data_IF_237386625215
#
_entry.id   IF_237386625215
#
_cell.length_a   1.000
_cell.length_b   1.000
_cell.length_c   1.000
_cell.angle_alpha   90.00
_cell.angle_beta   90.00
_cell.angle_gamma   90.00
#
_symmetry.space_group_name_H-M   'P 1'
#
loop_
_entity.id
_entity.type
_entity.pdbx_description
1 polymer ?
#
# COMPACT_ATOMS: atom_id res chain seq x y z
N UNK A 1 16.01 64.99 -2.64
CA UNK A 1 16.62 66.25 -2.85
C UNK A 1 18.22 65.70 -2.33
N UNK A 2 19.38 65.99 -2.93
CA UNK A 2 20.62 66.15 -2.21
C UNK A 2 21.03 65.41 -1.22
N UNK A 3 22.07 64.45 -1.15
CA UNK A 3 22.96 65.29 -1.91
C UNK A 3 24.44 64.05 -1.97
N UNK A 4 24.94 64.06 -3.23
CA UNK A 4 26.15 63.74 -3.96
C UNK A 4 27.39 64.56 -2.81
N UNK A 5 28.76 63.80 -2.76
CA UNK A 5 29.80 64.05 -2.68
C UNK A 5 31.19 63.49 -2.72
N UNK A 6 31.56 63.54 -3.98
CA UNK A 6 33.04 63.12 -4.72
C UNK A 6 34.11 63.58 -3.58
N UNK A 7 35.33 62.74 -3.49
CA UNK A 7 36.52 63.23 -3.83
C UNK A 7 37.25 62.33 -3.93
N UNK A 8 38.26 62.01 -4.83
CA UNK A 8 38.93 61.34 -5.59
C UNK A 8 40.52 61.73 -4.90
N UNK A 9 41.61 60.98 -4.74
CA UNK A 9 42.76 60.85 -4.50
C UNK A 9 43.91 61.43 -3.49
N UNK A 10 44.53 60.15 -2.64
CA UNK A 10 46.20 60.22 -2.85
C UNK A 10 46.44 59.21 -3.38
N UNK A 11 47.42 59.56 -3.90
CA UNK A 11 48.67 59.04 -4.81
C UNK A 11 50.09 58.95 -3.68
N UNK A 12 50.86 57.42 -3.59
CA UNK A 12 52.07 56.78 -3.69
C UNK A 12 52.80 57.57 -1.89
N UNK A 13 53.12 56.33 -1.89
CA UNK A 13 54.21 56.15 -0.86
C UNK A 13 54.81 54.83 -1.31
N UNK A 14 56.47 54.63 -1.98
CA UNK A 14 57.43 54.03 -2.81
C UNK A 14 58.08 54.05 -1.69
N UNK A 15 58.10 52.75 -0.52
CA UNK A 15 59.15 52.42 0.35
C UNK A 15 59.95 51.38 0.54
N UNK A 16 61.86 50.73 0.50
CA UNK A 16 62.06 50.05 0.08
C UNK A 16 62.47 49.17 1.90
N UNK A 17 61.90 48.06 1.63
CA UNK A 17 63.03 46.90 1.91
C UNK A 17 63.53 46.73 3.47
N UNK A 18 62.70 45.41 3.44
CA UNK A 18 63.82 44.45 4.68
C UNK A 18 63.27 42.97 4.84
N UNK A 19 64.42 42.24 4.47
CA UNK A 19 64.87 41.07 5.04
C UNK A 19 63.93 39.73 4.01
N UNK A 20 64.48 39.48 3.50
CA UNK A 20 64.50 37.80 2.89
C UNK A 20 65.71 36.82 3.75
N UNK A 21 65.02 36.15 4.75
CA UNK A 21 65.64 34.60 5.50
C UNK A 21 65.05 34.75 6.82
N UNK A 22 63.53 33.79 7.00
CA UNK A 22 63.71 32.96 8.19
C UNK A 22 62.09 32.39 8.13
N UNK A 23 62.25 31.21 7.64
CA UNK A 23 60.60 30.35 7.70
C UNK A 23 60.43 30.60 9.33
N UNK A 24 58.80 30.30 9.11
CA UNK A 24 58.32 28.94 9.69
C UNK A 24 57.81 28.10 8.37
N UNK A 25 57.25 26.80 8.66
CA UNK A 25 56.64 25.57 8.01
C UNK A 25 55.16 26.33 7.53
N UNK A 26 54.27 26.39 6.96
CA UNK A 26 53.07 26.41 6.39
C UNK A 26 52.72 25.10 6.67
N UNK A 27 52.18 24.62 7.64
CA UNK A 27 51.20 24.09 8.76
C UNK A 27 50.02 23.49 7.28
N UNK A 28 50.34 22.47 7.16
CA UNK A 28 49.04 22.17 5.78
C UNK A 28 47.70 21.97 6.34
N UNK A 29 47.17 23.07 6.47
CA UNK A 29 46.13 23.12 6.97
C UNK A 29 44.78 23.58 6.34
N UNK A 30 44.58 22.28 5.06
CA UNK A 30 43.16 23.19 4.29
C UNK A 30 43.47 21.71 3.62
N UNK A 31 42.70 20.34 4.27
CA UNK A 31 41.91 19.51 3.18
C UNK A 31 41.03 18.41 3.94
N UNK A 32 40.24 19.46 5.09
CA UNK A 32 39.23 18.65 5.99
C UNK A 32 37.76 19.48 5.58
N UNK A 33 37.50 19.83 4.29
CA UNK A 33 36.47 20.68 4.08
C UNK A 33 35.92 19.80 2.48
N UNK A 34 36.34 19.19 1.93
CA UNK A 34 35.63 18.42 0.85
C UNK A 34 35.50 17.05 0.84
N UNK A 35 35.85 16.46 2.06
CA UNK A 35 35.21 15.18 2.60
C UNK A 35 33.66 14.64 2.46
N UNK A 36 33.08 16.21 3.70
CA UNK A 36 31.95 16.17 4.28
C UNK A 36 30.95 16.56 2.94
N UNK A 37 31.42 17.54 2.42
CA UNK A 37 30.26 17.41 0.94
C UNK A 37 30.13 16.34 0.14
N UNK A 38 31.04 15.18 -0.10
CA UNK A 38 30.63 14.58 -0.81
C UNK A 38 29.94 13.59 0.11
N UNK A 39 30.07 12.82 1.09
CA UNK A 39 29.54 12.02 1.98
C UNK A 39 27.81 12.76 1.95
N UNK A 40 27.37 13.95 2.67
CA UNK A 40 25.83 14.48 2.48
C UNK A 40 25.45 14.54 1.16
N UNK A 41 26.00 14.22 0.03
CA UNK A 41 25.66 14.40 -1.30
C UNK A 41 25.14 12.59 -1.38
N UNK A 42 26.20 12.39 -1.14
CA UNK A 42 25.49 10.69 -1.34
C UNK A 42 24.42 9.63 -0.18
N UNK A 43 24.64 10.58 0.65
CA UNK A 43 23.39 9.93 1.56
C UNK A 43 22.19 10.51 1.12
N UNK A 44 21.77 11.75 0.70
CA UNK A 44 20.53 12.18 -0.04
C UNK A 44 19.98 11.46 -1.12
N UNK A 45 21.16 11.27 -1.97
CA UNK A 45 20.78 10.69 -3.31
C UNK A 45 20.39 9.22 -3.16
N UNK A 46 21.19 8.58 -1.88
CA UNK A 46 20.75 6.85 -1.51
C UNK A 46 19.40 7.06 -0.76
N UNK A 47 19.09 7.67 -0.59
CA UNK A 47 17.89 8.13 0.24
C UNK A 47 16.50 7.83 -0.93
N UNK A 48 16.70 9.15 -2.08
CA UNK A 48 15.97 8.93 -3.04
C UNK A 48 16.13 7.52 -3.64
N UNK A 49 16.88 7.23 -4.50
CA UNK A 49 17.00 5.97 -4.91
C UNK A 49 16.33 5.00 -3.77
N UNK A 50 16.40 4.76 -2.88
CA UNK A 50 15.55 3.74 -1.77
C UNK A 50 13.68 4.31 -2.30
N UNK A 51 13.51 5.26 -1.56
CA UNK A 51 12.46 5.77 -2.00
C UNK A 51 11.78 5.83 -3.15
N UNK A 52 12.38 5.59 -4.54
CA UNK A 52 12.06 5.09 -5.92
C UNK A 52 12.04 3.64 -6.31
N UNK A 53 12.39 2.85 -5.45
CA UNK A 53 12.64 1.22 -5.34
C UNK A 53 11.31 0.91 -4.06
N UNK A 54 11.28 1.73 -3.59
CA UNK A 54 10.04 1.43 -2.60
C UNK A 54 8.59 1.51 -3.27
N UNK A 55 8.20 2.78 -4.22
CA UNK A 55 7.93 3.34 -4.69
C UNK A 55 7.02 2.46 -5.57
N UNK A 56 8.07 1.79 -6.96
CA UNK A 56 8.02 1.11 -7.67
C UNK A 56 7.57 -0.51 -7.14
N UNK A 57 7.99 -0.72 -5.69
CA UNK A 57 7.43 -2.09 -5.53
C UNK A 57 6.02 -1.80 -5.10
N UNK A 58 5.62 -0.88 -4.48
CA UNK A 58 4.48 -0.80 -3.83
C UNK A 58 3.45 -0.60 -5.51
N UNK A 59 3.87 -0.21 -6.26
CA UNK A 59 3.25 0.00 -7.83
C UNK A 59 2.82 -1.01 -8.09
N UNK A 60 3.58 -2.42 -8.26
CA UNK A 60 3.52 -3.43 -8.59
C UNK A 60 2.80 -4.68 -7.75
N UNK A 61 3.05 -4.21 -6.43
CA UNK A 61 1.92 -5.54 -5.43
C UNK A 61 0.92 -4.79 -5.26
N UNK A 62 0.18 -3.59 -5.53
CA UNK A 62 -1.09 -3.03 -5.86
C UNK A 62 -1.84 -3.43 -6.59
N UNK A 63 -0.87 -3.05 -7.97
CA UNK A 63 -1.57 -3.46 -9.36
C UNK A 63 -1.72 -5.36 -8.84
N UNK A 64 -0.67 -6.29 -8.39
CA UNK A 64 -1.25 -7.51 -8.26
C UNK A 64 -2.41 -7.48 -7.07
N UNK A 65 -2.19 -6.53 -6.09
CA UNK A 65 -3.52 -6.54 -5.04
C UNK A 65 -4.85 -6.47 -5.33
N UNK A 66 -5.02 -5.53 -6.32
CA UNK A 66 -6.06 -5.07 -6.81
C UNK A 66 -7.24 -5.86 -8.26
N UNK A 67 -5.97 -6.92 -8.85
CA UNK A 67 -6.69 -7.65 -9.36
C UNK A 67 -7.25 -8.70 -8.66
N UNK A 68 -6.48 -9.02 -7.28
CA UNK A 68 -6.73 -10.56 -6.63
C UNK A 68 -8.14 -10.04 -5.88
N UNK A 69 -8.30 -8.54 -5.55
CA UNK A 69 -9.48 -8.46 -5.27
C UNK A 69 -10.54 -8.48 -5.58
N UNK A 70 -10.45 -7.94 -7.36
CA UNK A 70 -11.19 -7.82 -8.65
C UNK A 70 -11.41 -9.12 -8.99
N UNK A 71 -10.55 -10.08 -9.08
CA UNK A 71 -10.72 -11.17 -9.19
C UNK A 71 -11.70 -12.63 -8.40
N UNK A 72 -11.60 -12.59 -6.63
CA UNK A 72 -11.97 -12.86 -5.97
C UNK A 72 -13.64 -12.17 -6.32
N UNK A 73 -14.20 -11.64 -6.40
CA UNK A 73 -15.58 -10.69 -6.94
C UNK A 73 -15.83 -11.64 -7.76
N UNK A 74 -15.22 -11.64 -8.82
CA UNK A 74 -15.59 -12.10 -10.64
C UNK A 74 -15.64 -13.82 -10.37
N UNK A 75 -14.48 -14.36 -9.49
CA UNK A 75 -15.13 -15.61 -9.28
C UNK A 75 -16.32 -16.16 -8.21
N UNK A 76 -17.04 -15.39 -7.43
CA UNK A 76 -18.66 -15.69 -6.84
C UNK A 76 -19.54 -15.83 -7.86
N UNK A 77 -19.71 -14.93 -9.10
CA UNK A 77 -20.53 -14.76 -9.91
C UNK A 77 -21.55 -16.16 -10.68
N UNK A 78 -20.03 -16.71 -10.94
CA UNK A 78 -20.13 -17.81 -11.28
C UNK A 78 -20.34 -19.73 -11.32
N UNK A 79 -19.82 -19.58 -9.72
CA UNK A 79 -19.69 -21.36 -9.67
C UNK A 79 -20.50 -21.47 -8.12
N UNK A 80 -21.78 -22.00 -8.31
CA UNK A 80 -21.88 -23.61 -7.25
C UNK A 80 -21.27 -24.58 -7.54
N UNK A 81 -20.63 -24.48 -5.76
CA UNK A 81 -19.65 -25.45 -5.29
C UNK A 81 -18.02 -24.96 -5.98
N UNK A 82 -17.68 -24.27 -4.83
CA UNK A 82 -16.17 -24.39 -4.86
C UNK A 82 -15.93 -24.60 -2.97
N UNK A 83 -15.11 -25.61 -3.32
CA UNK A 83 -14.24 -26.20 -1.85
C UNK A 83 -13.84 -25.22 -0.90
N UNK A 84 -14.23 -25.04 0.38
CA UNK A 84 -14.24 -24.24 1.29
C UNK A 84 -12.43 -24.11 1.55
N UNK A 85 -11.32 -25.14 0.72
CA UNK A 85 -10.10 -25.03 1.35
C UNK A 85 -9.53 -24.44 0.32
N UNK A 86 -10.48 -23.98 -1.24
CA UNK A 86 -9.68 -23.06 -1.90
C UNK A 86 -10.39 -21.54 -2.00
N UNK A 87 -11.30 -21.12 -1.52
CA UNK A 87 -11.35 -19.78 -0.62
C UNK A 87 -10.49 -19.40 0.35
N UNK A 88 -10.41 -20.06 1.13
CA UNK A 88 -9.40 -19.79 2.40
C UNK A 88 -7.40 -19.60 2.19
N UNK A 89 -7.66 -20.47 1.19
CA UNK A 89 -6.24 -20.61 0.06
C UNK A 89 -6.08 -19.01 0.03
N UNK A 90 -6.93 -18.25 -0.83
CA UNK A 90 -6.79 -17.17 -1.42
C UNK A 90 -7.11 -16.44 -0.52
N UNK A 91 -7.69 -16.27 0.86
CA UNK A 91 -7.34 -15.41 1.87
C UNK A 91 -6.33 -15.13 2.15
N UNK A 92 -5.77 -16.58 2.80
CA UNK A 92 -4.31 -16.32 3.58
C UNK A 92 -3.65 -15.52 2.86
N UNK A 93 -3.35 -15.57 1.01
CA UNK A 93 -2.87 -14.50 0.05
C UNK A 93 -2.87 -13.21 0.18
N UNK A 94 -4.18 -12.72 0.15
CA UNK A 94 -4.75 -11.86 0.44
C UNK A 94 -4.60 -11.18 1.63
N UNK A 95 -4.12 -11.74 3.28
CA UNK A 95 -3.89 -11.29 4.15
C UNK A 95 -2.48 -10.99 4.10
N UNK A 96 -1.46 -11.65 3.44
CA UNK A 96 0.18 -11.71 2.70
C UNK A 96 -0.14 -10.31 2.56
N UNK A 97 -0.51 -9.83 1.29
CA UNK A 97 -0.06 -9.56 0.46
C UNK A 97 -1.11 -7.60 1.08
N UNK A 98 -1.80 -8.04 2.39
CA UNK A 98 -1.73 -6.96 3.19
C UNK A 98 -0.72 -6.35 4.07
N UNK A 99 -0.40 -7.09 4.76
CA UNK A 99 0.94 -7.19 5.57
C UNK A 99 1.91 -6.26 5.21
N UNK A 100 2.49 -6.82 3.43
CA UNK A 100 3.30 -6.79 3.09
C UNK A 100 3.27 -4.97 2.53
N UNK A 101 2.65 -4.93 2.02
CA UNK A 101 1.88 -3.35 1.71
C UNK A 101 1.93 -2.50 2.40
N UNK A 102 1.22 -2.67 3.66
CA UNK A 102 1.81 -2.12 5.31
C UNK A 102 2.68 -1.91 5.54
N UNK A 103 3.75 -2.96 5.29
CA UNK A 103 5.00 -2.68 5.66
C UNK A 103 6.04 -2.03 4.54
N UNK A 104 5.66 -2.11 3.51
CA UNK A 104 6.43 -1.17 2.71
C UNK A 104 5.79 0.30 2.53
N UNK A 105 4.56 0.74 2.98
CA UNK A 105 4.52 2.00 3.05
C UNK A 105 4.81 2.65 4.25
N UNK A 106 4.95 1.72 5.66
CA UNK A 106 6.08 2.34 6.62
C UNK A 106 7.77 2.31 6.28
N UNK A 107 8.00 1.84 5.55
CA UNK A 107 9.47 1.53 5.53
C UNK A 107 9.28 2.70 4.56
N UNK A 108 8.46 3.40 3.25
CA UNK A 108 8.83 4.53 2.54
C UNK A 108 8.47 5.90 3.56
N UNK A 109 7.58 5.76 4.51
CA UNK A 109 7.45 6.41 5.70
C UNK A 109 8.38 7.33 6.32
N UNK A 110 9.56 5.69 7.10
CA UNK A 110 10.73 6.27 7.15
C UNK A 110 11.72 7.04 6.40
N UNK A 111 11.70 6.30 5.03
CA UNK A 111 12.51 7.23 4.28
C UNK A 111 12.57 8.54 3.79
N UNK A 112 11.29 8.69 4.05
CA UNK A 112 10.62 10.05 3.11
C UNK A 112 10.60 10.56 4.75
N UNK A 113 11.55 10.64 6.12
CA UNK A 113 11.13 11.34 7.78
C UNK A 113 12.68 11.78 7.60
N UNK A 114 13.49 10.19 7.22
CA UNK A 114 14.99 10.32 6.63
C UNK A 114 15.44 11.69 6.05
N UNK A 115 14.78 11.67 4.83
CA UNK A 115 14.76 12.94 4.20
C UNK A 115 14.10 13.96 4.27
N UNK A 116 13.36 14.06 5.40
CA UNK A 116 13.20 15.18 5.89
C UNK A 116 14.15 15.83 7.23
N UNK A 117 14.59 15.17 7.85
CA UNK A 117 16.02 15.31 8.57
C UNK A 117 17.07 15.83 7.68
N UNK A 118 17.00 15.23 7.02
CA UNK A 118 18.67 15.57 5.97
C UNK A 118 18.25 17.12 5.45
N UNK A 119 17.17 17.51 5.21
CA UNK A 119 16.95 18.83 4.70
C UNK A 119 16.79 19.59 5.89
N UNK A 120 16.68 19.23 7.52
CA UNK A 120 16.62 20.26 8.27
C UNK A 120 17.85 20.38 9.43
N UNK A 121 18.95 19.30 8.76
CA UNK A 121 20.37 19.40 9.75
C UNK A 121 21.18 20.56 8.78
N UNK A 122 21.38 21.03 9.83
CA UNK A 122 22.55 22.47 10.00
C UNK A 122 23.59 22.36 9.00
N UNK A 123 23.94 22.77 7.71
CA UNK A 123 24.75 22.65 6.79
C UNK A 123 24.46 22.30 5.34
N UNK A 124 23.00 22.17 5.36
CA UNK A 124 22.76 21.70 4.24
C UNK A 124 22.21 23.34 3.24
N UNK A 125 21.96 24.04 3.92
CA UNK A 125 21.36 25.64 3.90
C UNK A 125 21.51 26.40 2.38
N UNK A 126 22.32 26.23 1.46
CA UNK A 126 22.52 26.49 0.11
C UNK A 126 21.10 25.85 -0.70
N UNK A 127 21.38 24.37 -0.94
CA UNK A 127 20.18 23.80 -1.54
C UNK A 127 18.86 23.33 -1.11
N UNK A 128 18.21 24.09 -0.16
CA UNK A 128 17.49 23.43 0.46
C UNK A 128 16.09 23.59 -0.32
N UNK A 129 15.72 24.32 -1.74
CA UNK A 129 14.36 24.54 -2.26
C UNK A 129 13.84 23.23 -3.00
N UNK A 130 15.38 23.14 -4.14
CA UNK A 130 15.24 21.77 -4.67
C UNK A 130 14.96 20.74 -3.91
N UNK A 131 15.34 20.27 -3.01
CA UNK A 131 15.36 19.19 -1.87
C UNK A 131 13.93 19.16 -1.24
N UNK A 132 13.10 19.93 -0.60
CA UNK A 132 11.88 20.50 -0.32
C UNK A 132 11.18 19.94 -1.17
N UNK A 133 10.98 20.44 -2.20
CA UNK A 133 10.14 20.16 -3.42
C UNK A 133 10.50 18.80 -3.53
N UNK A 134 11.19 17.96 -3.48
CA UNK A 134 11.81 16.66 -3.95
C UNK A 134 10.77 15.88 -2.75
N UNK A 135 11.26 16.17 -1.64
CA UNK A 135 10.30 15.93 -0.50
C UNK A 135 9.22 15.59 -0.72
N UNK A 136 8.56 16.74 -0.83
CA UNK A 136 7.24 17.32 -0.78
C UNK A 136 6.35 16.28 -2.07
N UNK A 137 7.21 16.14 -2.94
CA UNK A 137 6.49 15.37 -4.12
C UNK A 137 6.61 13.64 -4.05
N UNK A 138 7.65 12.89 -3.02
CA UNK A 138 7.24 11.81 -2.19
C UNK A 138 6.63 11.79 -1.49
N UNK A 139 6.27 12.64 -0.52
CA UNK A 139 5.23 12.79 0.48
C UNK A 139 4.04 12.20 -0.16
N UNK A 140 3.82 13.43 -1.29
CA UNK A 140 2.53 13.49 -2.12
C UNK A 140 1.92 11.84 -2.68
N UNK A 141 3.14 11.24 -3.20
CA UNK A 141 3.42 9.55 -3.50
C UNK A 141 2.71 9.03 -2.91
N UNK A 142 3.14 9.15 -1.48
CA UNK A 142 3.09 8.27 -0.66
C UNK A 142 1.49 8.23 0.41
N UNK A 143 1.21 9.23 0.03
CA UNK A 143 -0.06 9.66 0.67
C UNK A 143 -1.22 9.13 -0.71
N UNK A 144 -0.68 9.15 -1.91
CA UNK A 144 -1.37 8.49 -2.84
C UNK A 144 -1.66 6.99 -3.12
N UNK A 145 -0.28 6.50 -3.07
CA UNK A 145 -0.39 4.73 -2.74
C UNK A 145 -1.06 4.61 -1.26
N UNK A 146 -0.73 5.01 -0.04
CA UNK A 146 -1.56 4.84 0.98
C UNK A 146 -3.15 5.39 0.87
N UNK A 147 -3.77 6.22 0.16
CA UNK A 147 -4.93 6.17 -0.36
C UNK A 147 -6.01 4.90 -1.10
N UNK A 148 -5.23 4.35 -2.02
CA UNK A 148 -4.90 3.23 -2.78
C UNK A 148 -5.05 2.25 -2.29
N UNK A 149 -4.26 2.05 -1.25
CA UNK A 149 -4.02 0.81 -0.59
C UNK A 149 -5.40 0.56 0.69
N UNK A 150 -5.87 2.11 1.28
CA UNK A 150 -6.71 1.64 2.10
C UNK A 150 -8.41 1.24 0.96
N UNK A 151 -8.17 2.24 -0.16
CA UNK A 151 -9.67 1.60 -0.68
C UNK A 151 -9.59 0.50 -1.34
N UNK A 152 -8.53 -0.38 -1.74
CA UNK A 152 -8.33 -1.68 -2.42
C UNK A 152 -8.34 -2.53 -0.86
N UNK A 153 -8.31 -2.25 0.12
CA UNK A 153 -8.36 -3.15 1.35
C UNK A 153 -9.87 -3.13 2.09
N UNK A 154 -9.81 -1.86 1.86
CA UNK A 154 -11.78 -1.57 2.13
C UNK A 154 -12.78 -2.32 1.18
N UNK A 155 -12.34 -2.66 0.14
CA UNK A 155 -13.20 -3.79 -1.15
C UNK A 155 -12.87 -4.69 -0.60
N UNK A 156 -11.82 -5.02 -0.07
CA UNK A 156 -12.02 -6.57 -0.01
C UNK A 156 -12.81 -7.07 1.46
N UNK A 157 -12.50 -6.35 2.59
CA UNK A 157 -13.32 -6.74 3.69
C UNK A 157 -14.41 -6.55 3.58
N UNK A 158 -14.99 -5.65 2.33
CA UNK A 158 -16.85 -5.39 1.78
C UNK A 158 -17.07 -7.09 1.30
N UNK A 159 -16.18 -7.14 0.05
CA UNK A 159 -16.00 -8.86 -0.66
C UNK A 159 -16.32 -9.93 0.11
N UNK A 160 -15.58 -10.77 1.69
CA UNK A 160 -15.26 -11.00 2.12
C UNK A 160 -16.32 -11.05 3.51
N UNK A 161 -17.09 -9.69 3.50
CA UNK A 161 -18.09 -9.61 4.81
C UNK A 161 -19.21 -10.42 3.48
N UNK A 162 -19.32 -10.31 2.66
CA UNK A 162 -20.36 -10.06 1.43
C UNK A 162 -20.56 -11.98 1.61
N UNK A 163 -19.17 -12.84 1.77
CA UNK A 163 -19.38 -14.12 1.80
C UNK A 163 -19.31 -14.53 2.73
N UNK A 164 -19.01 -14.15 4.09
CA UNK A 164 -19.39 -15.06 5.21
C UNK A 164 -20.76 -15.04 5.25
N UNK A 165 -21.28 -14.04 5.14
CA UNK A 165 -22.59 -13.94 4.98
C UNK A 165 -23.63 -14.93 4.10
N UNK A 166 -23.29 -15.04 2.68
CA UNK A 166 -23.88 -15.94 1.66
C UNK A 166 -22.95 -17.32 2.67
N UNK A 167 -22.07 -17.85 2.71
CA UNK A 167 -21.99 -18.83 3.42
C UNK A 167 -22.54 -19.40 4.16
N UNK A 168 -22.94 -18.51 5.40
CA UNK A 168 -23.56 -18.75 6.59
C UNK A 168 -25.63 -19.33 5.86
N UNK A 169 -25.98 -18.21 5.00
CA UNK A 169 -27.20 -18.51 4.50
C UNK A 169 -27.35 -20.12 3.76
N UNK A 170 -25.68 -20.18 2.32
CA UNK A 170 -25.90 -21.39 2.15
C UNK A 170 -25.61 -23.39 2.95
N UNK A 171 -24.96 -22.57 4.06
CA UNK A 171 -24.87 -23.64 5.20
C UNK A 171 -26.18 -24.01 5.81
N UNK A 172 -26.82 -23.09 5.96
CA UNK A 172 -28.22 -23.10 6.68
C UNK A 172 -29.41 -23.43 5.54
N UNK A 173 -29.37 -23.44 3.90
CA UNK A 173 -29.53 -23.93 3.28
C UNK A 173 -29.75 -25.27 3.29
N UNK A 174 -28.76 -25.92 3.00
CA UNK A 174 -28.21 -27.06 2.98
C UNK A 174 -28.41 -27.97 4.21
N UNK A 175 -28.51 -27.40 5.48
CA UNK A 175 -28.63 -28.10 6.67
C UNK A 175 -30.40 -28.15 6.80
N UNK A 176 -31.25 -27.05 6.10
CA UNK A 176 -32.46 -27.26 5.69
C UNK A 176 -33.26 -28.32 5.15
N UNK A 177 -32.52 -28.41 3.92
CA UNK A 177 -32.24 -29.08 2.48
C UNK A 177 -32.16 -30.79 3.25
N UNK A 178 -30.97 -30.99 4.24
CA UNK A 178 -30.11 -32.51 4.03
C UNK A 178 -31.44 -32.92 5.11
N UNK A 179 -31.82 -31.59 6.38
CA UNK A 179 -32.89 -31.86 7.18
C UNK A 179 -33.78 -32.23 6.61
N UNK A 180 -34.75 -31.89 5.60
CA UNK A 180 -35.78 -32.32 4.63
C UNK A 180 -35.85 -33.66 4.38
N UNK A 181 -34.81 -34.00 3.92
CA UNK A 181 -34.14 -35.54 3.78
C UNK A 181 -34.97 -36.57 4.63
N UNK A 182 -35.18 -36.28 5.69
CA UNK A 182 -35.88 -37.18 6.85
C UNK A 182 -37.25 -36.84 7.11
N UNK A 183 -37.32 -35.43 6.69
CA UNK A 183 -39.01 -35.11 7.04
C UNK A 183 -39.63 -34.85 5.75
N UNK A 184 -39.40 -34.84 4.48
CA UNK A 184 -39.91 -34.79 3.05
C UNK A 184 -39.80 -36.85 3.02
N UNK A 185 -39.12 -37.57 3.14
CA UNK A 185 -39.32 -39.15 3.45
C UNK A 185 -40.69 -39.26 3.91
N UNK A 186 -40.95 -38.22 4.98
CA UNK A 186 -42.11 -38.86 5.53
C UNK A 186 -42.87 -38.21 4.92
N UNK A 187 -43.06 -36.92 4.63
CA UNK A 187 -44.32 -36.32 4.09
C UNK A 187 -44.55 -36.85 2.71
N UNK A 188 -43.38 -37.28 1.89
CA UNK A 188 -43.37 -38.14 0.50
C UNK A 188 -44.18 -39.09 0.32
N UNK A 189 -44.03 -40.03 1.96
CA UNK A 189 -44.64 -41.32 2.10
C UNK A 189 -46.11 -40.73 2.63
N UNK A 190 -46.59 -39.85 3.31
CA UNK A 190 -48.00 -39.21 4.02
C UNK A 190 -48.55 -38.86 2.48
N UNK A 191 -47.63 -38.50 1.25
CA UNK A 191 -48.52 -38.11 0.14
C UNK A 191 -49.36 -39.53 -0.82
N UNK A 192 -47.90 -39.84 -1.45
CA UNK A 192 -48.29 -41.38 -1.17
C UNK A 192 -49.26 -42.51 -0.96
N UNK A 193 -49.55 -42.52 0.40
CA UNK A 193 -50.71 -43.07 0.50
C UNK A 193 -51.88 -42.78 0.42
N UNK A 194 -51.99 -41.05 0.19
CA UNK A 194 -53.10 -40.41 0.06
C UNK A 194 -53.48 -40.43 -1.48
N UNK A 195 -52.46 -40.96 -2.12
CA UNK A 195 -52.71 -41.00 -3.28
C UNK A 195 -53.35 -42.93 -3.96
N UNK A 196 -53.30 -43.30 -2.89
CA UNK A 196 -53.35 -44.94 -3.04
C UNK A 196 -54.72 -44.80 -2.41
N UNK A 197 -54.96 -44.18 -1.42
CA UNK A 197 -56.70 -44.14 -1.14
C UNK A 197 -57.24 -43.56 -1.66
N UNK A 198 -57.28 -42.34 -2.49
CA UNK A 198 -57.76 -41.74 -3.74
C UNK A 198 -58.28 -43.24 -4.98
N UNK A 199 -57.03 -43.77 -5.53
CA UNK A 199 -57.23 -44.83 -5.87
C UNK A 199 -57.98 -45.78 -6.02
N UNK A 200 -57.93 -46.38 -4.38
CA UNK A 200 -58.45 -47.52 -3.56
C UNK A 200 -60.34 -47.05 -3.59
N UNK A 201 -60.67 -45.35 -3.75
CA UNK A 201 -62.03 -45.19 -3.47
C UNK A 201 -62.67 -45.31 -4.35
N UNK A 202 -62.01 -44.43 -5.84
CA UNK A 202 -61.89 -44.75 -7.34
C UNK A 202 -62.50 -46.14 -7.78
N UNK A 203 -61.83 -46.97 -7.43
CA UNK A 203 -62.45 -48.38 -7.78
C UNK A 203 -62.99 -49.07 -7.19
N UNK A 204 -63.30 -49.03 -5.86
CA UNK A 204 -64.31 -49.49 -5.04
C UNK A 204 -65.83 -48.74 -5.57
N UNK A 205 -65.94 -47.04 -5.90
CA UNK A 205 -67.09 -46.96 -6.56
C UNK A 205 -67.33 -47.32 -8.13
N UNK A 206 -66.12 -47.57 -8.73
CA UNK A 206 -66.61 -48.69 -9.98
C UNK A 206 -66.71 -49.65 -10.06
N UNK A 207 -66.76 -50.43 -8.81
CA UNK A 207 -66.84 -51.97 -8.55
C UNK A 207 -68.38 -51.74 -8.04
N UNK A 208 -69.18 -50.83 -7.65
CA UNK A 208 -70.67 -51.04 -6.71
C UNK A 208 -72.01 -50.75 -7.92
N UNK A 209 -71.11 -50.11 -8.94
CA UNK A 209 -71.71 -50.03 -10.59
C UNK A 209 -72.28 -51.22 -11.35
#
# INVERSE_FOLDING_TARGET
MKLTFRLLSVVGAVGKGFNYDSFPPLTAEDDMSTTNMATYGDSWEDLRKQARQLENELDLKLVSFSKLCTSYSASNHGQRSRSDSFSQSQDNVLVAMTTELEHLLAKLTVVNEKMAEYINSPGASSHNAALMHTLQRHRDILKDYSHEFYKTKNNFFTLREREDLLGSVHRDIESYKSGTGVNNRRTEIFLKEHEHLRNSDSLIDNAIR
#
